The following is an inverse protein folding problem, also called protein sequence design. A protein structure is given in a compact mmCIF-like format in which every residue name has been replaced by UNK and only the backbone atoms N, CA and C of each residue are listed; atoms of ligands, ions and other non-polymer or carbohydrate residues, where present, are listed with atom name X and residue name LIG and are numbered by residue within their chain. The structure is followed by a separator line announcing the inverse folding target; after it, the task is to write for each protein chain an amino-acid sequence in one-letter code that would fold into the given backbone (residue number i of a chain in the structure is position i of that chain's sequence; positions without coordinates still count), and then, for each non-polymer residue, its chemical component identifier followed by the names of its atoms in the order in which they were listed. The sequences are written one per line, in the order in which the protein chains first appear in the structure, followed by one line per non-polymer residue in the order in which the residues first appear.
data_IF_962643017278
#
_entry.id   IF_962643017278
#
_cell.length_a   1.000
_cell.length_b   1.000
_cell.length_c   1.000
_cell.angle_alpha   90.00
_cell.angle_beta   90.00
_cell.angle_gamma   90.00
#
_symmetry.space_group_name_H-M   'P 1'
#
loop_
_entity.id
_entity.type
_entity.pdbx_description
1 polymer ?
#
# COMPACT_ATOMS: atom_id res chain seq x y z
N UNK A 1 -20.90 -9.57 1.76
CA UNK A 1 -19.04 -9.12 2.24
C UNK A 1 -19.12 -10.09 3.80
N UNK A 2 -19.99 -9.14 4.64
CA UNK A 2 -20.01 -10.08 5.70
C UNK A 2 -20.36 -11.28 6.38
N UNK A 3 -21.36 -11.81 5.06
CA UNK A 3 -21.32 -13.29 5.33
C UNK A 3 -20.38 -14.51 4.78
N UNK A 4 -19.88 -13.14 3.81
CA UNK A 4 -18.32 -14.47 3.05
C UNK A 4 -17.33 -14.49 4.35
N UNK A 5 -17.19 -13.17 5.13
CA UNK A 5 -16.18 -12.83 6.02
C UNK A 5 -16.65 -14.38 7.21
N UNK A 6 -18.11 -14.07 7.71
CA UNK A 6 -18.25 -14.57 8.61
C UNK A 6 -18.39 -16.18 8.84
N UNK A 7 -18.48 -16.69 7.26
CA UNK A 7 -18.64 -18.46 6.91
C UNK A 7 -16.45 -18.41 7.31
N UNK A 8 -15.82 -17.98 7.12
CA UNK A 8 -14.55 -18.20 7.07
C UNK A 8 -13.34 -18.53 6.04
N UNK A 9 -14.15 -17.68 4.96
CA UNK A 9 -13.83 -18.11 3.52
C UNK A 9 -12.95 -17.08 3.15
N UNK A 10 -11.19 -17.20 3.04
CA UNK A 10 -10.88 -15.96 2.13
C UNK A 10 -11.14 -15.82 0.76
N UNK A 11 -11.24 -14.08 0.74
CA UNK A 11 -11.72 -13.80 -0.07
C UNK A 11 -10.40 -12.56 -0.31
N UNK A 12 -10.19 -12.26 -1.87
CA UNK A 12 -9.26 -11.71 -2.60
C UNK A 12 -10.12 -9.94 -2.81
N UNK A 13 -10.08 -9.12 -2.36
CA UNK A 13 -11.19 -7.53 -3.52
C UNK A 13 -9.73 -6.97 -4.35
N UNK A 14 -10.29 -6.99 -5.02
CA UNK A 14 -9.32 -5.88 -6.07
C UNK A 14 -9.67 -4.74 -6.46
N UNK A 15 -9.19 -4.29 -6.65
CA UNK A 15 -9.46 -2.50 -6.41
C UNK A 15 -9.02 -2.02 -7.52
N UNK A 16 -9.06 -0.74 -8.66
CA UNK A 16 -8.22 -0.23 -9.70
C UNK A 16 -8.19 2.02 -8.83
N UNK A 17 -7.43 2.39 -9.21
CA UNK A 17 -7.19 3.82 -9.23
C UNK A 17 -6.54 4.40 -10.26
N UNK A 18 -6.85 5.52 -10.29
CA UNK A 18 -6.12 6.48 -11.83
C UNK A 18 -6.96 6.70 -12.82
N UNK A 19 -8.01 5.82 -12.96
CA UNK A 19 -8.57 6.23 -14.48
C UNK A 19 -8.73 7.77 -14.32
N UNK A 20 -8.66 8.31 -16.07
CA UNK A 20 -8.86 9.31 -16.29
C UNK A 20 -10.26 10.32 -16.22
N UNK A 21 -11.03 9.78 -15.38
CA UNK A 21 -11.90 10.36 -14.67
C UNK A 21 -12.62 10.31 -13.62
N UNK A 22 -11.35 9.89 -12.87
CA UNK A 22 -11.66 9.45 -11.50
C UNK A 22 -11.13 10.71 -10.60
N UNK A 23 -11.55 11.35 -10.05
CA UNK A 23 -11.72 13.10 -9.09
C UNK A 23 -11.05 12.04 -7.45
N UNK A 24 -10.55 13.39 -7.43
CA UNK A 24 -10.06 12.96 -5.28
C UNK A 24 -11.29 12.12 -4.73
N UNK A 25 -11.96 12.59 -4.93
CA UNK A 25 -13.43 11.99 -3.50
C UNK A 25 -13.66 10.64 -3.61
N UNK A 26 -13.33 9.80 -5.63
CA UNK A 26 -13.45 9.02 -5.95
C UNK A 26 -12.42 7.56 -5.26
N UNK A 27 -11.30 8.47 -4.79
CA UNK A 27 -10.07 7.29 -4.74
C UNK A 27 -10.09 7.22 -3.11
N UNK A 28 -10.67 8.71 -2.18
CA UNK A 28 -10.67 8.56 -0.93
C UNK A 28 -12.26 7.87 -0.91
N UNK A 29 -13.43 8.09 -1.40
CA UNK A 29 -14.21 6.81 -1.32
C UNK A 29 -13.20 5.39 -1.65
N UNK A 30 -12.96 4.89 -2.08
CA UNK A 30 -12.11 3.63 -2.58
C UNK A 30 -11.38 3.40 -0.91
N UNK A 31 -10.10 4.01 -0.67
CA UNK A 31 -9.57 3.65 0.50
C UNK A 31 -10.50 3.81 2.01
N UNK A 32 -11.81 4.62 1.55
CA UNK A 32 -12.71 4.32 3.17
C UNK A 32 -13.46 3.23 2.78
N UNK A 33 -13.94 2.72 1.72
CA UNK A 33 -14.76 1.45 1.59
C UNK A 33 -13.64 -0.04 2.21
N UNK A 34 -12.02 0.23 1.41
CA UNK A 34 -11.16 -0.92 1.96
C UNK A 34 -11.05 -1.09 3.76
N UNK A 35 -11.20 0.49 4.28
CA UNK A 35 -10.78 0.40 5.70
C UNK A 35 -11.82 0.22 6.17
N UNK A 36 -13.26 0.63 5.74
CA UNK A 36 -14.60 0.08 6.57
C UNK A 36 -15.06 -1.75 6.37
N UNK A 37 -13.92 -2.51 5.37
CA UNK A 37 -13.79 -4.03 5.26
C UNK A 37 -12.59 -4.47 6.49
N UNK A 38 -11.78 -3.52 6.33
CA UNK A 38 -11.65 -4.03 7.41
C UNK A 38 -11.39 -4.16 8.50
N UNK A 39 -12.34 -2.92 9.15
CA UNK A 39 -13.06 -2.51 10.44
C UNK A 39 -14.05 -3.94 10.39
N UNK A 40 -14.83 -4.00 9.44
CA UNK A 40 -15.96 -5.26 9.58
C UNK A 40 -15.14 -6.52 9.60
N UNK A 41 -13.95 -7.34 8.85
CA UNK A 41 -13.20 -8.20 9.26
C UNK A 41 -12.87 -8.92 10.37
N UNK A 42 -12.40 -7.74 11.39
CA UNK A 42 -11.22 -7.77 12.55
C UNK A 42 -12.57 -7.80 13.59
N UNK A 43 -14.30 -7.37 13.19
CA UNK A 43 -14.93 -7.12 13.94
C UNK A 43 -16.22 -8.58 13.71
N UNK A 44 -15.57 -9.74 13.06
CA UNK A 44 -16.05 -11.33 12.89
C UNK A 44 -15.52 -12.24 12.91
N UNK A 45 -13.78 -11.90 12.83
CA UNK A 45 -12.69 -13.18 12.80
C UNK A 45 -11.89 -11.97 13.22
N UNK A 46 -11.62 -13.26 13.85
CA UNK A 46 -9.61 -12.90 14.56
C UNK A 46 -8.27 -13.96 13.28
N UNK A 47 -9.02 -13.91 12.29
CA UNK A 47 -8.43 -14.63 11.17
C UNK A 47 -7.99 -13.78 10.02
N UNK A 48 -6.84 -13.31 9.86
CA UNK A 48 -6.88 -12.82 8.30
C UNK A 48 -7.61 -13.40 7.21
N UNK A 49 -8.75 -13.25 6.74
CA UNK A 49 -9.33 -13.67 5.56
C UNK A 49 -9.49 -12.72 4.41
N UNK A 50 -9.79 -11.40 4.35
CA UNK A 50 -9.71 -10.39 3.41
C UNK A 50 -8.14 -10.04 3.04
N UNK A 51 -8.09 -10.42 1.77
CA UNK A 51 -6.61 -9.17 1.05
C UNK A 51 -7.44 -8.52 0.10
N UNK A 52 -6.62 -7.46 0.54
CA UNK A 52 -6.55 -6.18 -0.21
C UNK A 52 -5.89 -6.24 -1.56
N UNK A 53 -6.15 -5.67 -2.94
CA UNK A 53 -5.32 -5.48 -4.08
C UNK A 53 -5.71 -3.79 -4.67
N UNK A 54 -4.72 -3.21 -4.41
CA UNK A 54 -4.95 -1.55 -5.16
C UNK A 54 -3.83 -1.68 -6.12
N UNK A 55 -4.68 -1.47 -7.16
CA UNK A 55 -3.69 -1.35 -8.38
C UNK A 55 -3.70 0.09 -9.21
N UNK A 56 -2.77 -0.01 -9.76
CA UNK A 56 -2.92 1.54 -10.26
C UNK A 56 -2.97 1.29 -12.18
N UNK A 57 -4.29 1.82 -12.06
CA UNK A 57 -4.73 1.55 -13.61
C UNK A 57 -3.29 1.76 -14.77
N UNK A 58 -3.16 0.26 -15.38
CA UNK A 58 -2.62 -0.23 -16.50
C UNK A 58 -3.11 -0.37 -17.83
N UNK A 59 -2.67 0.49 -18.68
CA UNK A 59 -3.17 0.45 -20.30
C UNK A 59 -2.83 -0.57 -21.09
N UNK A 60 -3.65 -1.59 -21.41
CA UNK A 60 -3.46 -2.50 -22.71
C UNK A 60 -3.63 -2.27 -23.36
N UNK A 61 -2.98 -2.87 -24.73
CA UNK A 61 -3.70 -2.79 -26.02
C UNK A 61 -4.65 -3.61 -26.25
N UNK A 62 -5.30 -2.61 -27.37
CA UNK A 62 -7.18 -3.07 -27.81
C UNK A 62 -8.36 -3.17 -26.49
N UNK A 63 -8.10 -2.41 -25.64
CA UNK A 63 -8.94 -1.76 -24.36
C UNK A 63 -9.37 -0.67 -24.81
N UNK A 64 -10.77 -0.26 -24.76
CA UNK A 64 -11.72 0.98 -24.80
C UNK A 64 -10.82 1.93 -24.18
N UNK A 65 -10.21 1.36 -23.11
CA UNK A 65 -9.65 2.90 -22.03
C UNK A 65 -8.72 3.17 -22.99
N UNK A 66 -7.74 1.98 -23.47
CA UNK A 66 -6.43 2.67 -24.05
C UNK A 66 -6.61 3.42 -25.42
N UNK A 67 -7.81 3.12 -26.47
CA UNK A 67 -7.82 3.56 -27.36
C UNK A 67 -8.14 4.90 -27.20
N UNK A 68 -9.32 5.36 -26.10
CA UNK A 68 -9.62 6.49 -25.42
C UNK A 68 -8.65 7.61 -25.35
N UNK A 69 -7.78 7.22 -24.65
CA UNK A 69 -6.87 8.09 -23.84
C UNK A 69 -5.62 8.10 -24.41
N UNK A 70 -5.11 7.32 -26.14
CA UNK A 70 -4.08 7.13 -26.07
C UNK A 70 -3.06 8.03 -26.84
N UNK A 71 -3.66 8.98 -27.17
CA UNK A 71 -2.99 10.34 -27.52
C UNK A 71 -2.03 10.96 -26.39
N UNK A 72 -2.90 11.04 -24.83
CA UNK A 72 -2.69 11.47 -23.75
C UNK A 72 -1.20 10.97 -23.44
N UNK A 73 -1.28 9.17 -23.68
CA UNK A 73 -0.47 8.51 -22.34
C UNK A 73 1.08 9.07 -22.89
N UNK A 74 2.06 9.23 -22.17
CA UNK A 74 3.10 9.50 -21.72
C UNK A 74 4.22 8.35 -21.26
N UNK A 75 5.02 8.32 -21.76
CA UNK A 75 6.02 7.29 -21.41
C UNK A 75 6.50 6.96 -19.99
N UNK A 76 5.98 6.27 -19.04
CA UNK A 76 6.62 6.16 -17.92
C UNK A 76 8.04 5.45 -17.20
N UNK A 77 8.02 4.73 -18.23
CA UNK A 77 9.44 3.32 -18.26
C UNK A 77 8.52 2.01 -18.04
N UNK A 78 9.42 0.89 -17.32
CA UNK A 78 8.48 0.04 -16.79
C UNK A 78 8.21 -0.18 -15.24
N UNK A 79 7.80 1.21 -14.93
CA UNK A 79 6.99 1.45 -13.63
C UNK A 79 5.79 0.54 -13.28
N UNK A 80 5.04 0.47 -14.37
CA UNK A 80 4.00 -0.15 -13.99
C UNK A 80 3.81 -2.13 -14.02
N UNK A 81 5.03 -2.08 -14.00
CA UNK A 81 5.37 -3.82 -13.56
C UNK A 81 6.10 -3.30 -11.90
N UNK A 82 4.93 -3.82 -10.83
CA UNK A 82 5.86 -3.47 -9.47
C UNK A 82 6.77 -3.91 -8.78
N UNK A 83 7.79 -4.45 -9.97
CA UNK A 83 9.34 -5.29 -9.44
C UNK A 83 10.35 -5.07 -9.76
N UNK A 84 10.80 -4.32 -10.69
CA UNK A 84 11.55 -3.44 -10.87
C UNK A 84 11.92 -2.49 -9.89
N UNK A 85 13.04 -2.40 -9.52
CA UNK A 85 14.13 -1.36 -8.41
C UNK A 85 13.94 0.16 -9.77
N UNK A 86 13.42 1.06 -9.07
CA UNK A 86 13.57 2.52 -9.76
C UNK A 86 15.02 2.96 -10.21
N UNK A 87 16.35 2.12 -9.87
CA UNK A 87 17.85 2.09 -10.25
C UNK A 87 17.69 1.01 -11.87
N UNK A 88 16.74 0.49 -12.42
CA UNK A 88 16.93 -0.47 -13.39
C UNK A 88 16.82 0.69 -15.27
N UNK A 89 18.39 0.97 -15.16
CA UNK A 89 18.48 1.65 -16.44
C UNK A 89 18.05 0.72 -17.19
N UNK A 90 17.06 1.07 -18.21
CA UNK A 90 16.17 0.64 -19.11
C UNK A 90 17.78 1.09 -20.55
N UNK A 91 18.01 0.36 -21.26
CA UNK A 91 19.24 0.94 -21.97
C UNK A 91 18.50 1.18 -23.24
N UNK A 92 19.23 2.62 -23.92
CA UNK A 92 18.39 3.19 -24.99
C UNK A 92 18.05 2.38 -26.12
N UNK A 93 18.57 1.56 -26.73
CA UNK A 93 17.85 0.85 -27.82
C UNK A 93 16.46 0.08 -27.14
N UNK A 94 16.59 -0.52 -26.19
CA UNK A 94 15.30 -1.18 -25.46
C UNK A 94 13.76 0.05 -25.55
N UNK A 95 14.59 1.13 -25.12
CA UNK A 95 13.55 2.58 -24.82
C UNK A 95 13.02 3.03 -26.37
N UNK A 96 13.69 3.07 -27.00
CA UNK A 96 13.75 3.52 -28.64
C UNK A 96 12.73 2.55 -29.02
N UNK A 97 12.86 1.63 -28.99
CA UNK A 97 12.00 0.16 -29.71
C UNK A 97 10.54 0.17 -28.85
N UNK A 98 10.98 0.33 -27.73
CA UNK A 98 9.36 0.57 -27.31
C UNK A 98 8.67 2.03 -27.34
N UNK A 99 9.49 3.39 -27.71
CA UNK A 99 9.01 4.38 -28.31
C UNK A 99 8.27 4.60 -29.27
N UNK A 100 8.98 3.45 -30.61
CA UNK A 100 8.53 3.64 -31.70
C UNK A 100 7.57 2.61 -32.08
N UNK A 101 7.30 1.54 -30.71
CA UNK A 101 5.94 0.89 -31.27
C UNK A 101 5.21 0.94 -29.80
N UNK A 102 4.43 2.12 -29.65
CA UNK A 102 4.12 2.27 -28.43
C UNK A 102 2.48 1.65 -28.42
N UNK A 103 1.37 1.48 -29.46
CA UNK A 103 0.54 0.82 -29.62
C UNK A 103 0.73 -0.99 -28.76
N UNK A 104 2.02 -1.38 -28.89
CA UNK A 104 2.65 -2.61 -28.25
C UNK A 104 2.92 -2.24 -26.80
N UNK A 105 3.05 -1.61 -26.55
CA UNK A 105 3.70 -1.17 -25.16
C UNK A 105 3.08 -0.11 -24.47
N UNK A 106 2.04 -0.42 -24.31
CA UNK A 106 1.21 1.11 -23.40
C UNK A 106 1.52 0.38 -22.14
N UNK A 107 1.08 -1.06 -21.75
CA UNK A 107 1.79 -0.55 -20.12
C UNK A 107 3.52 0.18 -19.82
N UNK A 108 4.21 0.58 -20.87
CA UNK A 108 4.90 1.17 -20.26
C UNK A 108 4.71 3.07 -20.28
N UNK A 109 3.19 2.89 -20.71
CA UNK A 109 2.95 4.31 -20.65
C UNK A 109 1.38 4.57 -19.34
N UNK A 110 1.36 5.83 -18.92
CA UNK A 110 0.59 5.83 -18.36
C UNK A 110 0.09 7.79 -18.40
N UNK A 111 -1.45 7.87 -18.15
CA UNK A 111 -1.32 9.26 -17.71
C UNK A 111 -0.63 10.46 -16.99
N UNK A 112 0.18 11.32 -17.21
CA UNK A 112 0.84 12.57 -16.24
C UNK A 112 0.42 12.07 -14.84
N UNK A 113 -0.67 12.47 -14.83
CA UNK A 113 -1.37 12.63 -13.26
C UNK A 113 -0.89 11.25 -12.28
N UNK A 114 -0.53 9.96 -12.76
CA UNK A 114 -0.74 8.59 -12.64
C UNK A 114 0.99 9.05 -11.94
N UNK A 115 1.80 9.76 -12.52
CA UNK A 115 3.35 9.28 -12.73
C UNK A 115 4.23 9.74 -11.78
N UNK A 116 3.26 10.32 -10.58
CA UNK A 116 3.99 10.91 -9.35
C UNK A 116 4.58 9.60 -8.53
N UNK A 117 5.77 9.75 -7.75
CA UNK A 117 6.01 8.70 -6.71
C UNK A 117 5.16 7.92 -6.06
N UNK A 118 4.47 8.77 -5.33
CA UNK A 118 3.21 8.47 -4.42
C UNK A 118 2.22 7.56 -5.05
N UNK A 119 1.91 8.16 -6.47
CA UNK A 119 0.66 7.87 -7.14
C UNK A 119 1.41 6.32 -7.31
N UNK A 120 2.30 6.09 -7.86
CA UNK A 120 3.05 4.66 -8.08
C UNK A 120 3.38 3.66 -7.16
N UNK A 121 3.62 4.36 -5.85
CA UNK A 121 3.55 3.12 -4.49
C UNK A 121 2.52 2.95 -3.92
N UNK A 122 1.43 4.10 -4.47
CA UNK A 122 0.53 4.22 -3.05
C UNK A 122 -0.37 2.35 -3.35
N UNK A 123 -0.80 2.15 -4.51
CA UNK A 123 -1.53 0.67 -4.18
C UNK A 123 -0.56 -0.18 -3.22
N UNK A 124 0.95 -0.34 -3.14
CA UNK A 124 1.49 -1.30 -3.02
C UNK A 124 1.73 -0.79 -0.98
N UNK A 125 1.46 0.38 -1.01
CA UNK A 125 1.53 1.15 0.70
C UNK A 125 -0.16 0.37 1.40
N UNK A 126 -1.08 0.45 0.72
CA UNK A 126 -2.08 0.83 1.00
C UNK A 126 -2.32 -1.31 1.08
N UNK A 127 -1.80 -1.85 0.11
CA UNK A 127 -1.86 -3.53 0.41
C UNK A 127 -0.96 -3.73 1.81
N UNK A 128 -0.07 -3.25 2.04
CA UNK A 128 1.15 -3.25 3.39
C UNK A 128 -0.12 -2.72 4.45
N UNK A 129 -0.77 -1.72 4.82
CA UNK A 129 -0.97 -1.14 5.57
C UNK A 129 -2.38 -1.83 6.28
N UNK A 130 -3.17 -2.44 4.93
CA UNK A 130 -4.39 -3.11 5.22
C UNK A 130 -4.34 -4.18 5.61
N UNK A 131 -3.86 -5.11 4.80
CA UNK A 131 -3.35 -6.58 5.22
C UNK A 131 -1.99 -6.82 5.75
N UNK A 132 -1.57 -6.04 6.64
CA UNK A 132 -0.27 -6.32 7.54
C UNK A 132 -0.54 -5.86 8.57
N UNK A 133 -0.40 -3.94 8.38
CA UNK A 133 -0.46 -3.42 10.08
C UNK A 133 -1.29 -3.31 10.34
N UNK A 134 -2.91 -3.47 9.57
CA UNK A 134 -4.11 -3.33 10.41
C UNK A 134 -3.98 -4.49 11.16
N UNK A 135 -3.59 -5.59 10.90
CA UNK A 135 -3.82 -6.86 11.52
C UNK A 135 -3.09 -6.48 13.01
N UNK A 136 -1.89 -5.85 12.81
CA UNK A 136 -1.00 -5.52 14.34
C UNK A 136 -1.19 -4.24 14.88
N UNK A 137 -1.54 -3.30 14.23
CA UNK A 137 -1.91 -1.73 14.59
C UNK A 137 -2.99 -1.56 14.73
N UNK A 138 -3.90 -2.43 14.89
CA UNK A 138 -4.97 -1.35 14.39
C UNK A 138 -5.84 -0.75 15.07
N UNK A 139 -5.85 -0.36 16.69
CA UNK A 139 -6.31 0.97 16.90
C UNK A 139 -5.67 1.87 16.87
N UNK A 140 -3.94 1.96 16.75
CA UNK A 140 -3.32 3.21 16.02
C UNK A 140 -3.59 3.44 14.74
N UNK A 141 -4.18 2.50 13.70
CA UNK A 141 -4.39 2.80 12.07
C UNK A 141 -5.82 3.99 12.39
N UNK A 142 -7.10 2.98 13.10
CA UNK A 142 -8.06 3.57 13.68
C UNK A 142 -7.77 5.02 14.19
N UNK A 143 -6.97 5.48 15.11
CA UNK A 143 -6.84 6.57 15.57
C UNK A 143 -6.07 7.41 14.60
N UNK A 144 -5.24 7.26 14.07
CA UNK A 144 -4.02 8.10 12.74
C UNK A 144 -5.91 8.77 11.71
N UNK A 145 -6.90 7.72 11.18
CA UNK A 145 -7.80 7.93 10.39
C UNK A 145 -8.62 8.86 10.91
N UNK A 146 -9.17 8.34 12.08
CA UNK A 146 -10.09 9.61 12.57
C UNK A 146 -9.44 11.28 12.95
N UNK A 147 -8.25 10.71 13.45
CA UNK A 147 -7.43 12.33 13.68
C UNK A 147 -7.33 12.83 12.91
N UNK A 148 -7.14 12.52 11.01
CA UNK A 148 -6.94 13.11 9.67
C UNK A 148 -8.71 13.20 9.50
N UNK A 149 -9.63 13.28 10.05
CA UNK A 149 -11.18 13.34 9.88
C UNK A 149 -11.40 12.45 8.99
N UNK A 150 -10.94 11.30 9.01
CA UNK A 150 -11.44 10.09 8.00
C UNK A 150 -10.92 10.82 6.79
N UNK A 151 -10.02 11.48 6.39
CA UNK A 151 -8.93 11.68 4.70
C UNK A 151 -7.79 10.65 4.92
N UNK A 152 -8.02 9.40 4.71
CA UNK A 152 -7.45 8.42 4.26
C UNK A 152 -5.88 9.07 3.16
N UNK A 153 -6.55 9.66 1.75
CA UNK A 153 -5.64 9.88 0.71
C UNK A 153 -4.97 10.88 1.42
N UNK A 154 -4.95 12.30 2.19
CA UNK A 154 -4.41 12.85 2.72
C UNK A 154 -3.62 12.51 4.15
N UNK A 155 -3.93 11.64 4.77
CA UNK A 155 -3.05 11.07 5.62
C UNK A 155 -1.77 9.95 5.07
N UNK A 156 -2.13 9.17 3.86
CA UNK A 156 -0.84 8.65 2.80
C UNK A 156 -0.13 9.71 2.16
N UNK A 157 -0.54 11.10 1.89
CA UNK A 157 -0.02 11.47 1.36
C UNK A 157 1.43 12.35 2.56
N UNK A 158 0.57 12.70 3.47
CA UNK A 158 1.39 13.42 4.71
C UNK A 158 2.58 12.39 5.08
N UNK A 159 2.01 11.12 5.31
CA UNK A 159 3.11 9.86 5.52
C UNK A 159 4.24 10.27 4.53
N UNK A 160 4.03 10.41 3.34
CA UNK A 160 5.00 10.01 2.24
C UNK A 160 5.57 11.54 1.99
N UNK A 161 5.11 12.53 2.60
CA UNK A 161 5.84 13.75 2.85
C UNK A 161 6.52 14.12 3.41
N UNK A 162 6.79 13.10 4.80
CA UNK A 162 7.08 13.21 6.13
C UNK A 162 8.74 12.61 6.06
N UNK A 163 8.76 10.76 5.45
CA UNK A 163 9.54 10.32 5.68
C UNK A 163 9.32 9.37 3.89
N UNK A 164 9.54 9.96 2.94
CA UNK A 164 9.48 8.98 1.66
C UNK A 164 10.43 8.17 1.74
N UNK A 165 11.69 8.65 1.88
CA UNK A 165 12.82 7.03 1.57
C UNK A 165 12.18 6.10 2.53
N UNK A 166 11.88 5.95 3.35
CA UNK A 166 10.70 4.76 4.58
C UNK A 166 9.52 4.21 3.84
N UNK A 167 8.88 4.97 3.33
CA UNK A 167 7.54 4.90 2.84
C UNK A 167 7.65 3.76 1.44
N UNK A 168 8.55 4.09 0.72
CA UNK A 168 9.26 3.90 -0.51
C UNK A 168 10.10 2.42 0.07
N UNK A 169 10.94 2.25 0.95
CA UNK A 169 11.15 1.24 1.74
C UNK A 169 10.15 0.20 2.11
N UNK A 170 9.40 0.48 3.22
CA UNK A 170 8.04 -0.17 3.18
C UNK A 170 7.32 -0.78 1.97
N UNK A 171 6.76 -0.31 1.14
CA UNK A 171 6.48 -0.91 -0.08
C UNK A 171 7.26 -1.78 -1.05
N UNK A 172 8.68 -1.50 -1.03
CA UNK A 172 9.44 -2.42 -1.80
C UNK A 172 9.53 -3.89 -0.89
N UNK A 173 10.01 -3.86 0.12
CA UNK A 173 10.17 -5.04 1.37
C UNK A 173 9.16 -5.65 1.86
N UNK A 174 7.95 -5.11 1.70
CA UNK A 174 6.46 -5.77 1.92
C UNK A 174 6.42 -6.83 0.72
N UNK A 175 6.65 -6.19 -0.27
CA UNK A 175 6.67 -7.55 -1.89
C UNK A 175 7.49 -8.27 -1.99
N UNK A 176 9.00 -8.10 -1.61
CA UNK A 176 10.43 -8.56 -2.05
C UNK A 176 11.01 -9.45 -0.97
N UNK A 177 10.64 -9.34 0.26
CA UNK A 177 11.16 -9.90 1.51
C UNK A 177 10.63 -11.03 2.07
N UNK A 178 11.43 -12.29 1.81
CA UNK A 178 10.85 -13.91 2.93
C UNK A 178 11.85 -14.17 3.88
N UNK A 179 12.30 -13.22 4.78
CA UNK A 179 12.99 -13.48 5.71
C UNK A 179 12.12 -14.20 7.09
N UNK A 180 12.60 -14.77 7.99
CA UNK A 180 11.34 -15.44 9.61
C UNK A 180 11.59 -14.07 10.02
N UNK A 181 12.22 -12.82 10.48
CA UNK A 181 12.21 -11.64 10.51
C UNK A 181 11.41 -10.57 9.97
N UNK A 182 10.92 -11.18 8.92
CA UNK A 182 10.27 -9.84 7.99
C UNK A 182 9.26 -9.07 8.70
N UNK A 183 8.39 -9.91 9.73
CA UNK A 183 7.11 -9.22 10.18
C UNK A 183 7.68 -8.62 11.83
N UNK A 184 9.24 -8.55 11.87
CA UNK A 184 9.19 -7.96 13.08
C UNK A 184 10.59 -6.38 12.93
N UNK A 185 10.72 -6.43 11.22
CA UNK A 185 11.26 -5.50 10.94
C UNK A 185 10.38 -4.46 9.84
N UNK A 186 9.38 -5.19 9.87
CA UNK A 186 8.49 -4.31 9.21
C UNK A 186 7.32 -3.68 10.78
N UNK A 187 7.49 -4.21 11.51
CA UNK A 187 6.85 -3.64 12.45
C UNK A 187 7.41 -2.68 13.30
N UNK A 188 9.46 -3.00 13.18
CA UNK A 188 10.28 -1.38 13.81
C UNK A 188 10.28 -0.45 12.78
N UNK A 189 10.09 -0.45 11.38
CA UNK A 189 10.06 0.36 10.63
C UNK A 189 9.01 1.12 10.49
N UNK A 190 7.35 0.70 10.49
CA UNK A 190 6.32 1.12 10.36
C UNK A 190 6.24 1.75 12.12
N UNK A 191 7.03 1.84 13.23
CA UNK A 191 6.74 2.37 14.14
C UNK A 191 7.51 3.80 14.52
N UNK A 192 8.55 3.66 13.70
CA UNK A 192 9.38 4.43 12.95
C UNK A 192 8.40 5.51 12.00
N UNK A 193 8.26 5.39 11.31
CA UNK A 193 7.71 6.21 10.17
C UNK A 193 6.14 6.73 11.09
N UNK A 194 5.09 6.01 12.13
CA UNK A 194 4.60 6.17 12.61
C UNK A 194 4.68 7.48 13.97
N UNK A 195 5.34 7.00 14.22
CA UNK A 195 6.47 7.79 15.47
C UNK A 195 6.98 9.45 14.88
N UNK A 196 7.51 9.60 13.74
CA UNK A 196 7.83 10.72 12.63
C UNK A 196 6.56 11.39 12.84
N UNK A 197 5.57 10.48 11.93
CA UNK A 197 4.40 11.44 12.03
C UNK A 197 4.28 12.49 13.04
N UNK A 198 3.49 11.70 14.23
CA UNK A 198 3.13 12.25 15.52
C UNK A 198 4.07 13.55 16.04
N UNK A 199 5.69 13.04 15.51
CA UNK A 199 6.44 14.14 16.02
C UNK A 199 6.42 15.18 14.94
N UNK A 200 6.50 15.39 14.00
CA UNK A 200 5.96 16.30 12.89
C UNK A 200 4.70 17.12 13.17
N UNK A 201 3.91 16.13 13.35
CA UNK A 201 2.07 16.77 13.43
C UNK A 201 1.37 16.68 14.69
N UNK A 202 1.37 17.26 15.72
CA UNK A 202 0.80 17.79 16.87
C UNK A 202 -0.78 17.08 16.68
N UNK A 203 -1.23 17.07 15.73
CA UNK A 203 -2.89 16.32 15.39
C UNK A 203 -2.87 14.88 15.67
N UNK A 204 -1.74 14.05 15.88
CA UNK A 204 -1.84 12.64 15.86
C UNK A 204 -0.86 12.67 17.59
N UNK A 205 -0.74 13.62 18.15
CA UNK A 205 -0.15 13.57 19.67
C UNK A 205 -0.96 12.43 20.79
N UNK A 206 -2.34 12.61 20.65
CA UNK A 206 -2.67 11.04 21.12
C UNK A 206 -2.90 9.75 20.66
N UNK A 207 -2.38 9.43 19.29
CA UNK A 207 -1.93 8.29 19.03
C UNK A 207 -0.88 7.39 19.59
N UNK A 208 0.26 8.46 19.97
CA UNK A 208 1.55 7.88 20.83
C UNK A 208 1.24 6.83 21.55
N UNK A 209 0.27 6.87 22.42
CA UNK A 209 -0.14 5.88 23.82
C UNK A 209 -0.82 4.48 23.32
N UNK A 210 -1.29 4.53 22.18
CA UNK A 210 -1.68 3.56 21.45
C UNK A 210 -0.78 2.77 20.63
N UNK A 211 0.11 3.37 19.45
CA UNK A 211 1.60 3.19 19.16
C UNK A 211 2.16 2.01 20.25
N UNK A 212 2.99 3.23 20.66
CA UNK A 212 3.86 2.13 22.32
C UNK A 212 2.76 0.69 22.50
N UNK A 213 1.89 0.87 22.95
CA UNK A 213 1.02 -0.78 23.37
C UNK A 213 1.04 -1.35 22.18
N UNK A 214 0.83 -1.27 21.45
CA UNK A 214 0.43 -2.33 20.26
C UNK A 214 1.76 -2.90 19.78
N UNK A 215 2.81 -1.81 19.62
CA UNK A 215 4.41 -2.09 19.61
C UNK A 215 4.84 -3.04 20.45
N UNK A 216 4.75 -2.72 21.82
CA UNK A 216 5.58 -3.58 22.69
C UNK A 216 4.81 -4.95 22.63
N UNK A 217 3.53 -5.07 22.15
CA UNK A 217 2.37 -5.69 21.80
C UNK A 217 3.02 -6.82 21.22
N UNK A 218 3.02 -6.63 19.59
CA UNK A 218 4.29 -7.20 18.98
C UNK A 218 5.24 -7.77 18.92
N UNK A 219 6.36 -6.68 19.37
CA UNK A 219 7.69 -7.43 20.14
C UNK A 219 7.49 -8.35 20.84
N UNK A 220 6.59 -8.62 21.81
CA UNK A 220 6.34 -9.56 22.90
C UNK A 220 6.20 -11.21 21.84
N UNK A 221 5.48 -10.61 21.25
CA UNK A 221 4.77 -11.96 20.65
C UNK A 221 6.32 -12.86 19.77
N UNK A 222 7.14 -11.57 18.98
CA UNK A 222 7.83 -12.27 18.45
C UNK A 222 9.34 -12.84 19.28
N UNK A 223 9.45 -11.88 20.08
CA UNK A 223 10.59 -12.95 21.25
C UNK A 223 9.96 -14.02 21.54
N UNK A 224 9.03 -14.66 21.88
CA UNK A 224 8.36 -15.92 22.24
C UNK A 224 8.32 -16.99 20.98
N UNK A 225 8.33 -16.24 19.96
CA UNK A 225 8.49 -17.35 19.19
C UNK A 225 9.72 -17.75 18.30
N UNK A 226 10.95 -17.00 18.75
CA UNK A 226 12.16 -16.81 18.55
C UNK A 226 12.76 -17.80 19.68
N UNK A 227 11.72 -17.80 21.15
CA UNK A 227 12.78 -18.58 22.14
C UNK A 227 11.96 -20.02 22.09
N UNK A 228 11.00 -20.26 21.17
CA UNK A 228 10.10 -21.52 21.27
C UNK A 228 11.05 -22.26 20.16
N UNK A 229 11.50 -21.97 18.71
CA UNK A 229 12.59 -22.11 18.01
C UNK A 229 14.08 -22.43 18.47
N UNK A 230 13.95 -21.85 19.59
CA UNK A 230 15.99 -21.94 19.97
C UNK A 230 15.79 -23.35 21.09
N UNK A 231 14.80 -23.78 21.72
CA UNK A 231 14.66 -24.61 22.66
C UNK A 231 14.30 -25.96 21.71
N UNK A 232 14.17 -26.12 20.91
CA UNK A 232 14.07 -27.39 20.04
C UNK A 232 15.16 -28.01 19.15
N UNK A 233 15.77 -27.71 19.31
CA UNK A 233 17.51 -28.67 18.85
C UNK A 233 18.46 -29.50 20.09
#
# INVERSE_FOLDING_TARGET
MQFIISEGTNCILSFIYGYPFEEEEDLEATLQTIFRIKQLERKVSDKRTVTIQLHRLTFLPETDIAELQYDKLEYEGINTMSYFDENVVIPDEIKELIQNNKRGFLNCYNLKENMSSFRIHLGDFVCFLFDEMYYIYPLTIDKLIEANEFKIHSLLEELFAIEEECFLELCRFHNLYFGSDKELIMCEVFYDLISSLINNNNRYIAVSPVLDKEHLGAMKNYDYKTSIQNDTR
#
